data_IF_472180373059
#
_entry.id   IF_472180373059
#
_cell.length_a   1.000
_cell.length_b   1.000
_cell.length_c   1.000
_cell.angle_alpha   90.00
_cell.angle_beta   90.00
_cell.angle_gamma   90.00
#
_symmetry.space_group_name_H-M   'P 1'
#
loop_
_entity.id
_entity.type
_entity.pdbx_description
1 polymer ?
#
# COMPACT_ATOMS: atom_id res chain seq x y z
N UNK A 1 -2.28 1.88 8.57
CA UNK A 1 -0.93 1.40 9.28
C UNK A 1 -1.07 1.19 10.61
N UNK A 2 -1.27 0.23 11.20
CA UNK A 2 -1.79 -0.25 12.48
C UNK A 2 -0.50 -0.51 13.63
N UNK A 3 -0.54 -0.89 14.48
CA UNK A 3 0.44 -0.67 16.09
C UNK A 3 1.44 -1.78 16.09
N UNK A 4 0.61 -3.06 15.36
CA UNK A 4 1.00 -4.41 15.32
C UNK A 4 2.18 -4.44 14.19
N UNK A 5 2.04 -3.27 13.25
CA UNK A 5 2.93 -3.13 11.74
C UNK A 5 2.01 -3.48 10.37
N UNK A 6 1.16 -3.70 10.51
CA UNK A 6 0.23 -4.36 9.85
C UNK A 6 -0.33 -2.91 8.83
N UNK A 7 0.31 -3.08 7.37
CA UNK A 7 0.38 -2.38 6.35
C UNK A 7 -1.19 -2.40 5.26
N UNK A 8 -2.11 -1.97 5.70
CA UNK A 8 -3.48 -2.11 5.05
C UNK A 8 -3.34 -1.11 3.58
N UNK A 9 -3.47 -1.60 2.39
CA UNK A 9 -3.52 -1.05 1.23
C UNK A 9 -4.90 -0.85 0.65
N UNK A 10 -5.69 0.14 0.68
CA UNK A 10 -7.02 -0.12 0.48
C UNK A 10 -6.89 0.40 -1.33
N UNK A 11 -7.73 -0.63 -1.79
CA UNK A 11 -7.58 -0.66 -3.44
C UNK A 11 -9.02 0.20 -3.95
N UNK A 12 -8.79 1.16 -4.33
CA UNK A 12 -9.52 2.06 -5.22
C UNK A 12 -10.14 1.80 -6.24
N UNK A 13 -9.82 1.07 -6.75
CA UNK A 13 -9.69 0.55 -8.40
C UNK A 13 -11.15 -0.71 -8.02
N UNK A 14 -11.98 -1.04 -8.89
CA UNK A 14 -13.06 -2.04 -8.85
C UNK A 14 -12.09 -3.63 -9.18
N UNK A 15 -12.28 -4.61 -8.32
CA UNK A 15 -11.64 -5.68 -8.57
C UNK A 15 -12.78 -6.43 -9.41
N UNK A 16 -12.61 -7.40 -10.30
CA UNK A 16 -13.43 -7.94 -11.32
C UNK A 16 -12.76 -9.18 -11.69
N UNK A 17 -11.77 -9.41 -11.63
CA UNK A 17 -10.64 -10.82 -11.96
C UNK A 17 -9.27 -10.16 -12.12
N UNK A 18 -9.36 -8.79 -12.45
CA UNK A 18 -7.77 -8.84 -13.37
C UNK A 18 -6.46 -8.47 -12.09
N UNK A 19 -6.71 -9.05 -11.04
CA UNK A 19 -5.93 -8.43 -9.89
C UNK A 19 -5.36 -7.23 -9.82
N UNK A 20 -6.19 -6.32 -9.29
CA UNK A 20 -5.75 -5.30 -9.45
C UNK A 20 -5.41 -4.71 -7.98
N UNK A 21 -5.71 -5.51 -7.21
CA UNK A 21 -6.02 -5.66 -5.22
C UNK A 21 -4.54 -5.90 -5.41
N UNK A 22 -4.16 -6.89 -5.80
CA UNK A 22 -2.40 -7.06 -5.86
C UNK A 22 -1.47 -5.88 -6.32
N UNK A 23 -1.61 -5.75 -7.68
CA UNK A 23 -1.16 -4.56 -8.56
C UNK A 23 -1.31 -3.45 -7.40
N UNK A 24 -1.80 -2.95 -7.09
CA UNK A 24 -1.84 -1.68 -6.09
C UNK A 24 -1.43 -2.09 -4.74
N UNK A 25 -1.07 -2.68 -4.50
CA UNK A 25 -0.61 -3.40 -2.84
C UNK A 25 0.85 -3.25 -3.43
N UNK A 26 1.29 -4.29 -4.56
CA UNK A 26 2.80 -4.15 -4.72
C UNK A 26 3.50 -3.10 -4.91
N UNK A 27 2.85 -1.91 -5.60
CA UNK A 27 3.29 -0.52 -5.66
C UNK A 27 3.36 0.04 -4.44
N UNK A 28 2.43 0.07 -3.71
CA UNK A 28 2.48 1.15 -2.30
C UNK A 28 3.54 0.14 -1.76
N UNK A 29 3.75 -1.32 -0.96
CA UNK A 29 4.36 -1.89 -0.47
C UNK A 29 6.16 -1.70 -0.99
N UNK A 30 6.29 -1.67 -2.27
CA UNK A 30 7.66 -1.90 -2.92
C UNK A 30 7.90 -0.13 -2.07
N UNK A 31 7.57 0.61 -2.97
CA UNK A 31 8.18 2.36 -2.66
C UNK A 31 7.82 2.69 -0.54
N UNK A 32 6.87 1.88 -0.03
CA UNK A 32 6.99 1.71 1.37
C UNK A 32 8.10 1.18 1.80
N UNK A 33 8.86 0.46 1.59
CA UNK A 33 9.62 -0.92 1.62
C UNK A 33 9.13 -1.52 2.84
N UNK A 34 7.86 -1.94 2.74
CA UNK A 34 7.13 -2.92 3.62
C UNK A 34 7.27 -4.42 3.03
N UNK A 35 7.19 -5.20 3.98
CA UNK A 35 7.64 -6.74 3.90
C UNK A 35 5.95 -7.09 3.80
N UNK A 36 5.56 -7.71 2.98
CA UNK A 36 4.67 -8.30 2.47
C UNK A 36 3.84 -8.86 3.12
N UNK A 37 4.51 -9.61 3.94
CA UNK A 37 3.84 -10.74 4.79
C UNK A 37 3.28 -9.94 6.18
N UNK A 38 3.37 -8.57 5.84
CA UNK A 38 2.62 -7.54 6.78
C UNK A 38 1.36 -6.83 6.18
N UNK A 39 1.60 -7.36 4.38
CA UNK A 39 0.53 -6.39 3.63
C UNK A 39 -0.77 -6.69 3.58
N UNK A 40 -1.82 -5.96 3.64
CA UNK A 40 -3.37 -6.73 3.58
C UNK A 40 -3.97 -5.31 2.75
N UNK A 41 -5.09 -6.34 1.89
CA UNK A 41 -5.85 -5.52 1.17
C UNK A 41 -6.62 -5.78 1.47
N UNK A 42 -7.62 -4.07 1.78
CA UNK A 42 -8.95 -4.17 1.77
C UNK A 42 -9.67 -3.50 -0.02
N UNK A 43 -10.81 -3.89 -0.16
CA UNK A 43 -11.40 -3.02 -1.15
C UNK A 43 -11.98 -1.62 -0.77
N UNK A 44 -12.03 -0.70 -1.36
CA UNK A 44 -12.49 0.71 -0.84
C UNK A 44 -14.17 0.10 -1.05
N UNK A 45 -14.72 1.05 -0.27
CA UNK A 45 -16.47 1.64 -0.10
C UNK A 45 -16.34 2.22 -1.49
N UNK A 46 -18.07 2.49 -1.55
CA UNK A 46 -18.23 3.09 -2.90
C UNK A 46 -18.31 4.45 -1.86
N UNK A 47 -17.28 5.32 -2.01
CA UNK A 47 -17.20 6.65 -1.43
C UNK A 47 -16.41 7.08 -1.91
N UNK A 48 -16.91 8.78 -2.23
CA UNK A 48 -16.05 10.03 -2.86
C UNK A 48 -15.16 10.10 -2.37
N UNK A 49 -14.65 10.09 -0.69
CA UNK A 49 -13.46 9.96 -0.42
C UNK A 49 -12.17 9.07 -0.58
N UNK A 50 -12.25 8.07 -1.34
CA UNK A 50 -11.46 7.31 -2.25
C UNK A 50 -11.33 7.49 -4.36
N UNK A 51 -11.91 8.30 -4.71
CA UNK A 51 -12.01 8.96 -5.71
C UNK A 51 -12.69 8.58 -6.27
N UNK A 52 -11.75 8.50 -7.77
CA UNK A 52 -12.24 7.84 -9.36
C UNK A 52 -12.59 6.15 -9.05
N UNK A 53 -13.33 5.34 -8.76
CA UNK A 53 -13.40 3.74 -8.77
C UNK A 53 -13.98 2.55 -9.84
N UNK A 54 -14.22 3.49 -11.02
CA UNK A 54 -14.29 2.99 -12.18
C UNK A 54 -13.25 2.13 -12.57
N UNK A 55 -13.57 1.06 -13.20
CA UNK A 55 -12.56 0.40 -14.00
C UNK A 55 -12.74 -0.21 -15.48
N UNK A 56 -12.04 0.50 -15.90
CA UNK A 56 -12.38 0.20 -17.85
C UNK A 56 -10.81 0.35 -18.22
N UNK A 57 -10.74 0.87 -19.65
CA UNK A 57 -10.07 1.40 -20.64
C UNK A 57 -8.12 0.98 -20.38
N UNK A 58 -8.26 -0.04 -19.20
CA UNK A 58 -6.69 -0.18 -19.33
C UNK A 58 -5.97 0.73 -18.28
N UNK A 59 -6.61 1.50 -17.48
CA UNK A 59 -6.57 2.56 -17.06
C UNK A 59 -5.94 2.65 -15.57
N UNK A 60 -6.62 1.45 -14.99
CA UNK A 60 -6.01 1.74 -13.34
C UNK A 60 -4.72 1.84 -12.92
N UNK A 61 -3.81 1.23 -13.53
CA UNK A 61 -2.21 1.60 -13.02
C UNK A 61 -1.68 2.61 -14.21
N UNK A 62 -2.47 2.59 -15.37
CA UNK A 62 -1.42 3.28 -16.18
C UNK A 62 -1.98 5.31 -15.66
N UNK A 63 -2.75 5.12 -14.96
CA UNK A 63 -3.09 6.63 -14.75
C UNK A 63 -2.98 6.88 -13.03
N UNK A 64 -2.31 6.07 -12.50
CA UNK A 64 -2.28 5.94 -11.09
C UNK A 64 -0.86 5.38 -10.54
N UNK A 65 -0.30 4.77 -11.59
CA UNK A 65 1.14 4.06 -10.90
C UNK A 65 2.03 5.27 -10.35
N UNK A 66 2.29 6.94 -10.38
CA UNK A 66 3.01 7.57 -9.77
C UNK A 66 2.53 7.79 -8.91
N UNK A 67 1.22 8.06 -8.67
CA UNK A 67 0.29 8.05 -7.81
C UNK A 67 0.27 7.46 -5.97
N UNK A 68 0.80 6.19 -6.52
CA UNK A 68 0.33 5.15 -6.01
C UNK A 68 2.00 5.04 -5.61
N UNK A 69 2.49 5.46 -6.53
CA UNK A 69 4.23 5.32 -5.89
C UNK A 69 4.75 6.28 -4.52
N UNK A 70 4.48 7.40 -5.02
CA UNK A 70 4.12 8.74 -4.53
C UNK A 70 3.62 7.97 -3.20
N UNK A 71 2.15 7.87 -2.85
CA UNK A 71 1.81 7.87 -1.63
C UNK A 71 2.56 6.74 -0.45
N UNK A 72 3.39 5.03 -1.62
CA UNK A 72 3.86 4.43 -0.42
C UNK A 72 5.15 5.53 0.12
N UNK A 73 5.87 6.41 -1.16
CA UNK A 73 7.29 7.08 -0.76
C UNK A 73 7.04 7.87 0.29
N UNK A 74 5.57 8.63 0.18
CA UNK A 74 5.61 9.41 1.70
C UNK A 74 4.89 8.97 3.13
N UNK A 75 4.40 7.67 2.41
CA UNK A 75 4.42 6.75 4.03
C UNK A 75 6.10 6.62 4.31
N UNK A 76 6.96 6.19 3.51
CA UNK A 76 8.16 5.56 4.06
C UNK A 76 8.98 6.82 4.83
N UNK A 77 8.89 8.22 3.81
CA UNK A 77 9.28 9.42 4.63
C UNK A 77 9.36 9.67 5.79
N UNK A 78 8.08 9.98 5.78
CA UNK A 78 7.10 9.84 7.54
C UNK A 78 7.37 8.78 8.38
N UNK A 79 7.60 7.78 8.38
CA UNK A 79 7.95 6.59 9.47
C UNK A 79 9.98 6.88 9.79
N UNK A 80 10.87 7.19 8.13
CA UNK A 80 12.52 7.09 8.52
C UNK A 80 12.53 8.93 9.78
N UNK A 81 11.44 9.67 9.02
CA UNK A 81 11.23 10.97 10.11
C UNK A 81 11.20 10.83 10.96
N UNK A 82 9.84 10.46 11.61
CA UNK A 82 9.23 9.67 12.89
C UNK A 82 10.62 8.91 13.55
N UNK A 83 11.11 7.63 12.93
CA UNK A 83 12.44 7.68 13.60
C UNK A 83 13.64 8.06 13.73
N UNK A 84 13.75 9.09 12.93
CA UNK A 84 14.72 10.17 13.47
C UNK A 84 14.69 11.00 14.36
N UNK A 85 13.17 11.80 14.91
CA UNK A 85 12.89 12.51 15.85
C UNK A 85 12.64 10.96 16.98
N UNK A 86 12.80 10.31 17.16
CA UNK A 86 12.72 9.36 17.84
C UNK A 86 14.15 9.24 18.84
N UNK A 87 14.74 9.46 17.97
CA UNK A 87 16.31 8.77 17.91
C UNK A 87 17.12 10.48 18.32
N UNK A 88 16.46 11.54 17.53
CA UNK A 88 17.48 12.58 18.34
C UNK A 88 18.34 12.94 17.15
N UNK A 89 18.27 12.25 15.99
CA UNK A 89 19.47 12.64 15.04
C UNK A 89 18.62 12.75 13.70
N UNK A 90 19.45 13.12 12.95
CA UNK A 90 18.86 13.63 10.81
C UNK A 90 18.34 12.89 10.45
N UNK A 91 17.44 13.11 9.66
CA UNK A 91 16.72 12.12 9.01
C UNK A 91 16.98 11.22 7.80
N UNK A 92 18.34 12.29 7.38
CA UNK A 92 19.09 11.73 6.21
C UNK A 92 20.27 10.18 6.81
N UNK A 93 20.00 9.94 7.99
CA UNK A 93 20.59 8.99 8.73
C UNK A 93 19.92 8.11 9.02
N UNK A 94 18.28 8.01 8.35
CA UNK A 94 17.70 6.61 8.73
C UNK A 94 16.78 6.40 7.06
N UNK A 95 17.08 5.14 7.05
CA UNK A 95 16.63 4.12 5.81
C UNK A 95 15.48 3.31 6.65
N UNK A 96 14.55 2.82 5.95
CA UNK A 96 13.01 2.24 5.45
C UNK A 96 13.91 1.11 5.24
N UNK A 97 13.67 0.15 5.69
CA UNK A 97 14.49 -1.35 4.88
C UNK A 97 13.12 -2.60 5.27
N UNK A 98 12.26 -3.29 4.45
CA UNK A 98 12.06 -4.20 4.83
C UNK A 98 11.35 -4.40 6.27
N UNK A 99 10.47 -3.14 6.79
CA UNK A 99 9.14 -3.28 7.41
C UNK A 99 9.99 -2.45 8.65
N UNK A 100 11.34 -2.28 8.89
CA UNK A 100 11.69 -1.46 9.62
C UNK A 100 12.37 -0.22 9.46
N UNK A 101 12.91 1.10 10.38
CA UNK A 101 13.52 2.05 9.90
C UNK A 101 14.94 1.67 10.54
N UNK A 102 16.16 1.99 10.30
CA UNK A 102 17.39 1.62 10.79
C UNK A 102 17.92 2.85 11.00
N UNK A 103 18.93 3.26 11.53
CA UNK A 103 19.65 4.51 12.12
C UNK A 103 20.89 3.90 11.37
N UNK A 104 21.52 4.43 10.48
CA UNK A 104 22.52 3.59 9.49
C UNK A 104 23.77 3.99 10.11
N UNK A 105 24.13 4.90 10.93
CA UNK A 105 25.39 4.75 11.73
C UNK A 105 25.98 4.21 12.81
N UNK A 106 24.44 3.37 13.99
CA UNK A 106 24.58 3.10 15.25
C UNK A 106 23.72 1.81 14.72
N UNK A 107 23.17 1.38 13.58
CA UNK A 107 22.58 -0.07 13.34
C UNK A 107 21.20 -0.16 14.17
N UNK A 108 20.68 1.14 14.81
CA UNK A 108 18.92 0.77 15.89
C UNK A 108 18.35 0.53 14.59
N UNK A 109 17.24 -0.24 14.67
CA UNK A 109 15.87 -0.30 14.26
C UNK A 109 15.03 -0.23 14.72
N UNK A 110 13.38 0.19 14.56
CA UNK A 110 12.81 0.59 15.15
C UNK A 110 11.52 -0.26 13.91
N UNK A 111 10.55 -1.32 14.14
CA UNK A 111 9.50 -1.17 13.81
C UNK A 111 8.74 -0.58 12.85
N UNK A 112 8.35 -0.88 11.70
CA UNK A 112 7.19 0.61 11.63
C UNK A 112 5.81 0.25 12.04
N UNK A 113 4.95 -0.62 13.22
CA UNK A 113 4.19 -0.33 14.10
C UNK A 113 4.73 0.50 15.49
N UNK A 114 5.87 0.60 15.69
CA UNK A 114 6.28 1.57 16.48
C UNK A 114 6.33 2.98 16.19
N UNK A 115 6.51 3.29 15.31
CA UNK A 115 6.32 4.64 14.36
C UNK A 115 4.80 5.14 13.40
N UNK A 116 4.52 3.98 13.45
CA UNK A 116 3.27 4.67 13.02
C UNK A 116 1.99 5.70 13.37
N UNK A 117 1.75 5.71 14.57
CA UNK A 117 1.28 6.51 15.71
C UNK A 117 1.86 8.00 15.49
N UNK A 118 3.15 7.86 15.38
CA UNK A 118 3.82 9.06 15.49
C UNK A 118 4.37 9.98 13.61
N UNK A 119 4.72 8.80 12.86
CA UNK A 119 4.14 9.27 11.79
C UNK A 119 3.49 9.59 10.97
N UNK A 120 1.78 8.97 11.55
CA UNK A 120 0.65 9.71 11.19
C UNK A 120 0.31 11.30 11.93
N UNK A 121 0.85 11.94 12.83
CA UNK A 121 0.82 12.85 13.02
C UNK A 121 1.73 13.95 12.35
N UNK A 122 2.63 13.41 11.55
CA UNK A 122 3.69 14.38 11.03
C UNK A 122 3.10 15.35 10.31
N UNK A 123 3.84 16.54 9.58
CA UNK A 123 3.03 16.84 8.30
C UNK A 123 3.29 16.08 7.19
N UNK A 124 3.08 16.01 6.16
CA UNK A 124 2.88 15.29 4.89
C UNK A 124 4.18 16.11 3.85
N UNK A 125 4.73 15.49 3.99
CA UNK A 125 6.00 16.06 2.91
C UNK A 125 5.38 16.49 1.72
N UNK A 126 5.67 17.28 0.89
CA UNK A 126 5.37 17.96 -0.20
C UNK A 126 5.88 17.39 -1.36
N UNK A 127 7.56 16.79 -1.68
CA UNK A 127 8.10 16.10 -2.03
C UNK A 127 8.71 14.98 -1.86
N UNK A 128 8.63 13.83 -2.63
CA UNK A 128 9.31 12.74 -1.92
C UNK A 128 9.86 12.21 -3.28
N UNK A 129 11.17 11.42 -2.81
CA UNK A 129 12.12 10.97 -3.99
C UNK A 129 11.01 9.51 -4.36
N UNK A 130 10.96 8.64 -5.47
CA UNK A 130 10.36 7.59 -5.69
C UNK A 130 11.66 6.48 -5.83
N UNK A 131 11.53 5.56 -5.56
CA UNK A 131 12.53 4.41 -5.34
C UNK A 131 13.09 4.13 -6.99
N UNK A 132 14.26 4.00 -7.25
CA UNK A 132 15.00 3.67 -9.01
C UNK A 132 14.13 2.19 -8.96
N UNK A 133 14.18 2.09 -10.46
CA UNK A 133 13.78 0.43 -11.31
C UNK A 133 14.35 -0.64 -10.58
N UNK A 134 15.64 -0.27 -10.55
CA UNK A 134 16.56 -1.07 -10.24
C UNK A 134 16.19 -2.05 -8.59
N UNK A 135 15.65 -1.03 -7.99
CA UNK A 135 15.72 -1.67 -6.56
C UNK A 135 14.05 -2.10 -5.91
N UNK A 136 13.09 -1.87 -7.24
CA UNK A 136 12.07 -2.75 -7.28
C UNK A 136 11.99 -3.68 -6.47
N UNK A 137 11.49 -4.01 -5.96
CA UNK A 137 11.27 -5.66 -5.24
C UNK A 137 10.15 -6.65 -5.49
N UNK A 138 8.81 -5.83 -5.69
CA UNK A 138 7.18 -6.35 -5.87
C UNK A 138 7.09 -5.87 -7.14
N UNK A 139 7.16 -4.44 -7.82
CA UNK A 139 6.75 -3.90 -9.20
C UNK A 139 7.41 -4.55 -10.11
N UNK A 140 6.68 -5.18 -10.68
CA UNK A 140 6.81 -6.16 -12.64
C UNK A 140 7.65 -7.36 -11.73
N UNK A 141 7.30 -7.92 -10.74
CA UNK A 141 7.70 -9.20 -10.11
C UNK A 141 6.81 -9.80 -10.08
N UNK A 142 6.82 -11.52 -10.67
CA UNK A 142 5.68 -12.14 -10.07
C UNK A 142 5.33 -12.74 -8.65
N UNK A 143 4.56 -12.26 -8.15
CA UNK A 143 4.02 -13.08 -7.12
C UNK A 143 2.83 -13.62 -6.93
N UNK A 144 2.17 -14.28 -5.76
CA UNK A 144 0.77 -14.59 -5.40
C UNK A 144 0.08 -13.51 -5.43
N UNK A 145 -1.03 -14.12 -6.31
CA UNK A 145 -2.36 -13.40 -5.81
C UNK A 145 -2.93 -13.27 -4.50
N UNK A 146 -3.27 -11.73 -4.05
CA UNK A 146 -3.61 -11.56 -2.70
C UNK A 146 -5.06 -12.38 -2.75
N UNK A 147 -5.97 -12.49 -3.60
CA UNK A 147 -6.98 -13.34 -3.83
C UNK A 147 -6.93 -15.11 -4.30
N UNK A 148 -5.63 -15.85 -4.40
CA UNK A 148 -5.33 -16.51 -5.13
C UNK A 148 -6.56 -17.97 -4.73
N UNK A 149 -6.26 -18.00 -2.95
CA UNK A 149 -6.80 -18.63 -2.33
C UNK A 149 -7.92 -18.73 -2.86
N UNK A 150 -9.06 -17.74 -2.58
CA UNK A 150 -10.53 -17.64 -2.66
C UNK A 150 -10.62 -17.94 -4.06
N UNK A 151 -10.00 -17.55 -5.04
CA UNK A 151 -10.41 -17.53 -6.71
C UNK A 151 -10.42 -19.09 -6.47
N UNK A 152 -9.09 -19.82 -6.37
CA UNK A 152 -8.87 -21.22 -6.61
C UNK A 152 -9.76 -22.32 -5.67
N UNK A 153 -10.48 -21.69 -4.33
CA UNK A 153 -11.78 -22.01 -3.82
C UNK A 153 -13.04 -21.88 -3.94
N UNK A 154 -13.35 -20.96 -5.10
CA UNK A 154 -14.45 -20.33 -5.51
C UNK A 154 -15.44 -19.94 -5.13
N UNK A 155 -14.36 -18.87 -3.99
CA UNK A 155 -14.79 -17.99 -2.79
C UNK A 155 -14.79 -16.48 -2.90
N UNK A 156 -14.20 -16.42 -3.75
CA UNK A 156 -14.01 -14.72 -4.25
C UNK A 156 -14.79 -14.01 -4.80
N UNK A 157 -15.47 -13.12 -4.40
CA UNK A 157 -16.80 -12.30 -4.33
C UNK A 157 -16.09 -11.48 -5.31
N UNK A 158 -17.06 -11.34 -6.34
CA UNK A 158 -16.94 -9.64 -7.31
C UNK A 158 -18.09 -9.36 -7.47
N UNK A 159 -18.28 -8.03 -7.99
CA UNK A 159 -19.97 -6.69 -8.00
C UNK A 159 -20.80 -7.98 -8.68
N UNK A 160 -20.30 -8.82 -9.49
CA UNK A 160 -21.74 -9.79 -10.03
C UNK A 160 -22.09 -10.47 -9.02
N UNK A 161 -21.82 -11.01 -8.02
CA UNK A 161 -21.96 -12.16 -6.86
C UNK A 161 -22.59 -11.34 -6.06
N UNK A 162 -22.79 -10.03 -5.97
CA UNK A 162 -23.53 -9.30 -5.21
C UNK A 162 -24.82 -9.52 -5.33
N UNK A 163 -25.93 -9.58 -3.68
CA UNK A 163 -27.29 -9.38 -4.15
C UNK A 163 -27.37 -9.16 -2.96
N UNK A 164 -28.15 -7.87 -3.28
CA UNK A 164 -29.08 -7.07 -1.94
C UNK A 164 -31.09 -6.88 -1.54
N UNK A 165 -31.05 -7.37 -0.61
CA UNK A 165 -32.29 -6.88 -0.49
C UNK A 165 -33.32 -5.97 -1.48
N UNK A 166 -34.34 -6.57 -2.25
CA UNK A 166 -34.48 -6.01 -2.54
C UNK A 166 -34.15 -5.12 -4.19
N UNK A 167 -33.06 -6.12 -4.82
CA UNK A 167 -32.10 -5.58 -5.67
C UNK A 167 -33.04 -5.95 -7.20
N UNK A 168 -33.72 -5.13 -7.71
CA UNK A 168 -33.73 -5.08 -9.12
C UNK A 168 -32.51 -5.85 -10.32
N UNK A 169 -33.02 -6.83 -10.61
CA UNK A 169 -32.14 -7.27 -11.94
C UNK A 169 -33.54 -7.13 -13.74
N UNK A 170 -31.97 -6.50 -13.94
CA UNK A 170 -32.61 -6.42 -15.58
C UNK A 170 -32.75 -7.69 -16.62
N UNK A 171 -33.19 -7.75 -17.05
CA UNK A 171 -33.46 -8.93 -18.07
C UNK A 171 -33.47 -8.50 -19.59
#
# INVERSE_FOLDING_TARGET
MDSDGTVTVTSHRSEMGQGIRTAIAQIVADEMEADWSHVQVTQAQGDKAYGDQNTDGSQSIRLFLDKLRQAGATARQMLETAAANRWDVPASECEAVNHFVKHMPSGRKLAYGELAAKASSLPIPRNVDLKAREDFRYIGKGMKHVDADAIAAGTATYAADVRLPGMAIAV
#
